data_IF_030864940488
#
_entry.id   IF_030864940488
#
_cell.length_a   1.000
_cell.length_b   1.000
_cell.length_c   1.000
_cell.angle_alpha   90.00
_cell.angle_beta   90.00
_cell.angle_gamma   90.00
#
_symmetry.space_group_name_H-M   'P 1'
#
loop_
_entity.id
_entity.type
_entity.pdbx_description
1 polymer ?
#
# COMPACT_ATOMS: atom_id res chain seq x y z
N UNK A 1 -6.68 -9.16 24.05
CA UNK A 1 -7.32 -8.95 22.22
C UNK A 1 -6.85 -10.66 21.59
N UNK A 2 -8.39 -10.97 20.53
CA UNK A 2 -7.84 -12.18 20.29
C UNK A 2 -7.54 -11.76 18.78
N UNK A 3 -6.29 -12.76 18.50
CA UNK A 3 -6.02 -12.40 17.13
C UNK A 3 -6.72 -13.54 16.33
N UNK A 4 -7.54 -13.47 15.07
CA UNK A 4 -7.94 -14.15 14.24
C UNK A 4 -6.89 -13.85 13.10
N UNK A 5 -6.69 -15.68 12.57
CA UNK A 5 -5.40 -15.44 11.74
C UNK A 5 -6.41 -16.32 10.48
N UNK A 6 -5.68 -15.68 9.44
CA UNK A 6 -6.25 -16.63 7.78
C UNK A 6 -5.12 -16.38 6.91
N UNK A 7 -5.74 -17.24 5.91
CA UNK A 7 -4.37 -17.49 4.59
C UNK A 7 -4.72 -16.46 3.89
N UNK A 8 -3.66 -15.46 3.18
CA UNK A 8 -3.70 -13.75 2.53
C UNK A 8 -4.49 -14.35 1.23
N UNK A 9 -4.21 -16.01 0.55
CA UNK A 9 -4.97 -16.20 -0.29
C UNK A 9 -6.49 -16.47 -0.37
N UNK A 10 -6.70 -16.82 0.83
CA UNK A 10 -8.05 -17.07 0.60
C UNK A 10 -9.12 -15.51 0.83
N UNK A 11 -8.20 -14.32 0.59
CA UNK A 11 -8.79 -12.96 0.42
C UNK A 11 -8.54 -12.24 -0.83
N UNK A 12 -7.18 -12.25 -0.96
CA UNK A 12 -6.54 -11.70 -1.98
C UNK A 12 -6.40 -12.92 -3.21
N UNK A 13 -6.87 -12.31 -4.04
CA UNK A 13 -6.40 -12.85 -5.93
C UNK A 13 -5.33 -11.44 -6.38
N UNK A 14 -3.70 -12.31 -7.11
CA UNK A 14 -3.63 -11.48 -7.37
C UNK A 14 -3.41 -12.00 -8.91
N UNK A 15 -3.52 -11.21 -10.05
CA UNK A 15 -3.62 -11.98 -11.39
C UNK A 15 -2.43 -11.07 -12.32
N UNK A 16 -1.63 -11.86 -13.43
CA UNK A 16 -0.83 -10.52 -14.17
C UNK A 16 -2.12 -10.82 -15.34
N UNK A 17 -1.36 -9.30 -15.82
CA UNK A 17 -2.39 -9.16 -17.66
C UNK A 17 -0.85 -8.96 -18.56
N UNK A 18 -1.57 -9.07 -19.74
CA UNK A 18 -0.41 -8.80 -20.34
C UNK A 18 -0.51 -7.15 -20.52
N UNK A 19 0.52 -6.63 -20.58
CA UNK A 19 0.97 -5.15 -21.18
C UNK A 19 -0.03 -4.99 -22.30
N UNK A 20 -0.78 -3.61 -22.59
CA UNK A 20 -1.38 -3.09 -23.86
C UNK A 20 -0.66 -3.37 -25.23
N UNK A 21 0.45 -3.16 -25.06
CA UNK A 21 1.38 -2.79 -25.70
C UNK A 21 2.85 -4.06 -25.75
N UNK A 22 3.18 -4.05 -26.67
CA UNK A 22 4.80 -5.08 -26.98
C UNK A 22 6.06 -3.63 -26.73
N UNK A 23 5.28 -2.59 -27.14
CA UNK A 23 6.38 -1.37 -27.73
C UNK A 23 7.48 -0.55 -26.21
N UNK A 24 7.13 -1.50 -25.25
CA UNK A 24 8.24 -1.13 -24.06
C UNK A 24 9.25 -1.44 -24.26
N UNK A 25 10.32 -0.76 -24.16
CA UNK A 25 11.79 -1.03 -24.36
C UNK A 25 12.27 -2.43 -23.51
N UNK A 26 11.86 -2.50 -22.14
CA UNK A 26 12.02 -4.21 -21.47
C UNK A 26 10.31 -4.26 -21.31
N UNK A 27 10.46 -5.49 -20.27
CA UNK A 27 8.99 -5.94 -20.10
C UNK A 27 8.15 -5.32 -19.19
N UNK A 28 6.95 -4.41 -19.29
CA UNK A 28 6.17 -3.56 -18.67
C UNK A 28 6.38 -4.26 -17.23
N UNK A 29 6.83 -3.61 -16.02
CA UNK A 29 6.56 -3.80 -14.81
C UNK A 29 5.27 -3.91 -14.58
N UNK A 30 4.01 -3.21 -15.28
CA UNK A 30 2.45 -2.72 -14.70
C UNK A 30 1.72 -3.89 -14.95
N UNK A 31 2.09 -4.60 -14.15
CA UNK A 31 1.23 -6.02 -15.05
C UNK A 31 0.44 -6.92 -13.72
N UNK A 32 0.39 -6.24 -12.47
CA UNK A 32 -0.58 -7.01 -11.46
C UNK A 32 -1.93 -5.94 -11.38
N UNK A 33 -3.10 -7.22 -11.34
CA UNK A 33 -4.34 -6.45 -10.88
C UNK A 33 -4.60 -7.35 -9.42
N UNK A 34 -4.93 -6.89 -8.55
CA UNK A 34 -5.33 -7.18 -7.13
C UNK A 34 -6.95 -6.88 -6.76
N UNK A 35 -7.47 -8.21 -7.08
CA UNK A 35 -9.04 -8.54 -6.72
C UNK A 35 -9.15 -8.99 -4.96
N UNK A 36 -10.16 -9.13 -5.26
CA UNK A 36 -10.93 -9.73 -3.92
C UNK A 36 -11.35 -11.22 -4.16
N UNK A 37 -11.10 -12.30 -3.62
CA UNK A 37 -11.70 -13.73 -3.49
C UNK A 37 -12.97 -13.65 -3.07
N UNK A 38 -13.72 -14.92 -3.45
CA UNK A 38 -15.33 -14.83 -2.90
C UNK A 38 -14.62 -15.65 -1.51
N UNK A 39 -15.29 -14.67 -0.51
CA UNK A 39 -15.30 -15.26 1.15
C UNK A 39 -16.38 -15.34 1.39
N UNK A 40 -16.25 -16.24 2.83
CA UNK A 40 -16.80 -16.66 3.61
C UNK A 40 -17.74 -15.91 4.46
N UNK A 41 -18.37 -15.66 4.89
CA UNK A 41 -19.22 -15.08 5.75
C UNK A 41 -18.62 -14.42 7.03
N UNK A 42 -17.41 -15.63 7.62
CA UNK A 42 -16.94 -15.67 8.88
C UNK A 42 -15.63 -14.76 8.47
N UNK A 43 -15.02 -14.77 7.37
CA UNK A 43 -14.05 -13.65 6.69
C UNK A 43 -14.35 -12.47 6.28
N UNK A 44 -15.55 -12.36 5.84
CA UNK A 44 -16.11 -11.24 5.10
C UNK A 44 -16.37 -10.54 6.79
N UNK A 45 -17.32 -11.03 7.65
CA UNK A 45 -17.33 -10.42 9.14
C UNK A 45 -16.01 -9.92 9.85
N UNK A 46 -14.86 -10.42 9.66
CA UNK A 46 -13.64 -10.32 10.04
C UNK A 46 -13.10 -9.20 9.60
N UNK A 47 -13.05 -8.71 8.48
CA UNK A 47 -12.77 -7.73 7.36
C UNK A 47 -13.75 -6.93 7.52
N UNK A 48 -14.48 -6.48 8.23
CA UNK A 48 -15.64 -5.36 7.52
C UNK A 48 -15.41 -4.54 9.00
N UNK A 49 -15.78 -3.25 9.05
CA UNK A 49 -16.06 -2.49 10.37
C UNK A 49 -14.56 -1.23 10.23
N UNK A 50 -14.55 -0.67 10.95
CA UNK A 50 -13.80 0.80 10.93
C UNK A 50 -12.58 0.37 11.67
N UNK A 51 -11.24 0.30 10.89
CA UNK A 51 -9.92 0.48 12.01
C UNK A 51 -8.84 0.86 11.21
N UNK A 52 -7.41 0.31 11.83
CA UNK A 52 -6.10 0.74 11.13
C UNK A 52 -5.62 -0.29 10.86
N UNK A 53 -5.16 -0.45 9.54
CA UNK A 53 -4.84 -1.90 8.81
C UNK A 53 -3.07 -1.23 8.37
N UNK A 54 -2.38 -2.06 8.57
CA UNK A 54 -0.79 -2.32 8.37
C UNK A 54 -0.55 -3.50 7.10
N UNK A 55 0.45 -3.14 6.87
CA UNK A 55 1.07 -3.93 5.73
C UNK A 55 2.49 -4.24 6.23
N UNK A 56 2.95 -5.46 6.72
CA UNK A 56 4.45 -6.27 6.35
C UNK A 56 4.80 -6.65 5.62
N UNK A 57 6.36 -6.21 5.39
CA UNK A 57 7.48 -7.06 4.37
C UNK A 57 7.37 -8.10 5.22
N UNK A 58 7.76 -9.31 4.63
CA UNK A 58 8.54 -10.37 4.92
C UNK A 58 9.28 -10.81 3.55
N UNK A 59 10.23 -11.62 4.57
CA UNK A 59 10.92 -11.85 6.07
C UNK A 59 11.14 -11.06 7.05
N UNK A 60 11.42 -9.76 6.59
CA UNK A 60 12.54 -8.98 7.51
C UNK A 60 11.46 -8.49 8.38
N UNK A 61 10.08 -8.47 8.42
CA UNK A 61 8.68 -8.43 9.99
C UNK A 61 9.13 -6.96 9.66
N UNK A 62 8.81 -6.43 9.11
CA UNK A 62 9.02 -4.65 8.50
C UNK A 62 7.55 -4.44 8.76
N UNK A 63 6.82 -3.37 9.28
CA UNK A 63 5.83 -2.65 9.12
C UNK A 63 5.80 -1.37 8.29
N UNK A 64 5.92 -1.70 6.84
CA UNK A 64 6.07 -0.72 5.44
C UNK A 64 5.27 0.50 4.82
N UNK A 65 3.70 -0.09 5.29
CA UNK A 65 2.63 1.10 5.92
C UNK A 65 1.86 0.93 6.51
N UNK A 66 1.12 1.89 6.77
CA UNK A 66 -0.29 1.89 8.36
C UNK A 66 -1.30 3.08 7.33
N UNK A 67 -1.93 2.43 7.42
CA UNK A 67 -3.30 3.60 7.15
C UNK A 67 -4.71 2.92 7.43
N UNK A 68 -5.87 3.78 7.38
CA UNK A 68 -7.30 3.83 8.43
C UNK A 68 -7.75 2.95 6.96
N UNK A 69 -9.02 2.44 7.55
CA UNK A 69 -9.95 1.71 6.63
C UNK A 69 -11.64 2.27 7.41
N UNK A 70 -12.17 2.61 6.58
CA UNK A 70 -13.62 3.16 7.13
C UNK A 70 -14.83 2.42 5.98
N UNK A 71 -15.32 1.38 6.17
CA UNK A 71 -16.26 0.42 5.05
C UNK A 71 -17.04 1.79 4.72
N UNK A 72 -17.78 2.85 4.85
CA UNK A 72 -18.71 3.29 3.65
C UNK A 72 -17.63 3.69 2.90
N UNK A 73 -16.12 3.86 2.24
CA UNK A 73 -15.14 3.84 1.69
C UNK A 73 -15.55 2.41 0.34
N UNK A 74 -16.20 1.39 0.52
CA UNK A 74 -16.31 -0.17 0.00
C UNK A 74 -15.04 -1.17 0.39
N UNK A 75 -14.87 -1.81 0.06
CA UNK A 75 -13.89 -3.13 0.66
C UNK A 75 -12.77 -2.66 0.55
N UNK A 76 -12.03 -3.07 2.07
CA UNK A 76 -10.59 -3.25 2.21
C UNK A 76 -9.74 -3.87 1.20
N UNK A 77 -9.86 -4.49 0.55
CA UNK A 77 -9.23 -5.83 -0.46
C UNK A 77 -8.64 -4.80 -0.95
N UNK A 78 -9.63 -4.77 -2.50
CA UNK A 78 -9.35 -4.00 -4.27
C UNK A 78 -9.06 -2.46 -3.32
N UNK A 79 -9.63 -2.08 -2.62
CA UNK A 79 -9.30 -0.44 -2.41
C UNK A 79 -7.91 -0.09 -1.27
N UNK A 80 -7.68 -0.95 -0.61
CA UNK A 80 -6.90 -0.39 0.53
C UNK A 80 -5.42 -1.33 0.20
N UNK A 81 -5.66 -2.72 0.97
CA UNK A 81 -4.61 -3.74 0.35
C UNK A 81 -3.83 -3.81 -1.01
N UNK A 82 -4.77 -4.05 -1.73
CA UNK A 82 -4.45 -4.03 -3.59
C UNK A 82 -4.06 -2.82 -3.78
N UNK A 83 -4.20 -1.90 -4.13
CA UNK A 83 -3.69 -0.33 -4.47
C UNK A 83 -2.45 -0.20 -3.43
N UNK A 84 -2.55 -0.43 -2.66
CA UNK A 84 -1.13 -0.06 -1.70
C UNK A 84 -0.04 -1.17 -2.22
N UNK A 85 -0.85 -2.40 -2.55
CA UNK A 85 0.59 -3.53 -3.09
C UNK A 85 1.21 -2.98 -4.40
N UNK A 86 0.12 -2.70 -5.17
CA UNK A 86 0.05 -1.99 -6.44
C UNK A 86 1.04 -0.97 -6.49
N UNK A 87 1.27 0.35 -5.43
CA UNK A 87 1.92 1.15 -5.54
C UNK A 87 3.72 0.70 -4.81
N UNK A 88 3.94 -0.33 -3.79
CA UNK A 88 4.46 -0.41 -2.73
C UNK A 88 5.39 -0.89 -4.29
N UNK A 89 4.82 -2.17 -4.80
CA UNK A 89 6.03 -2.73 -5.20
C UNK A 89 5.98 -2.72 -6.87
N UNK A 90 5.38 -1.21 -7.25
CA UNK A 90 5.31 -0.74 -8.30
C UNK A 90 5.15 -1.63 -9.47
N UNK A 91 4.40 -2.57 -9.21
CA UNK A 91 3.98 -3.44 -10.31
C UNK A 91 2.66 -3.34 -10.65
N UNK A 92 1.76 -2.65 -10.37
CA UNK A 92 0.28 -2.47 -11.13
C UNK A 92 0.09 -2.04 -12.02
N UNK A 93 -0.83 -2.56 -12.49
CA UNK A 93 -1.24 -2.17 -14.02
C UNK A 93 -2.15 -0.85 -14.22
N UNK A 94 -2.71 -1.10 -12.69
CA UNK A 94 -3.28 0.81 -12.65
C UNK A 94 -2.38 1.99 -11.90
N UNK A 95 -1.01 1.85 -11.53
CA UNK A 95 -0.27 3.28 -10.91
C UNK A 95 -0.21 4.12 -12.16
N UNK A 96 -0.29 5.19 -10.99
CA UNK A 96 -0.39 6.80 -11.43
C UNK A 96 0.99 7.05 -11.23
N UNK A 97 1.61 7.83 -12.18
CA UNK A 97 3.21 8.21 -12.24
C UNK A 97 2.83 10.27 -12.35
N UNK A 98 1.88 10.58 -12.73
CA UNK A 98 1.68 11.84 -13.18
C UNK A 98 1.41 12.57 -12.08
N UNK A 99 1.87 14.20 -12.14
CA UNK A 99 1.52 15.31 -11.58
C UNK A 99 0.04 15.29 -10.64
N UNK A 100 0.52 15.29 -9.33
CA UNK A 100 -1.37 15.56 -8.75
C UNK A 100 -1.86 15.95 -10.13
N UNK A 101 -3.31 15.49 -10.09
CA UNK A 101 -4.57 15.67 -10.88
C UNK A 101 -4.99 17.22 -10.72
N UNK A 102 -4.31 18.32 -10.51
CA UNK A 102 -4.07 19.58 -10.90
C UNK A 102 -3.72 20.29 -11.58
N UNK A 103 -2.47 20.03 -11.59
CA UNK A 103 -1.09 20.46 -12.37
C UNK A 103 -0.65 19.52 -13.74
N UNK A 104 -1.27 19.37 -14.60
CA UNK A 104 -0.52 18.80 -16.07
C UNK A 104 0.19 19.13 -17.19
N UNK A 105 0.63 20.82 -16.70
CA UNK A 105 1.74 21.41 -17.80
C UNK A 105 2.55 20.64 -18.21
N UNK A 106 3.27 20.36 -19.04
CA UNK A 106 4.53 20.17 -19.57
C UNK A 106 5.30 20.03 -18.54
N UNK A 107 5.92 21.55 -17.58
CA UNK A 107 6.99 21.23 -16.71
C UNK A 107 6.57 20.75 -15.15
N UNK A 108 5.30 20.41 -15.23
CA UNK A 108 4.72 19.46 -13.74
C UNK A 108 5.14 18.31 -13.95
N UNK A 109 5.07 17.71 -15.82
CA UNK A 109 4.79 16.26 -15.98
C UNK A 109 6.47 16.16 -15.65
N UNK A 110 7.41 17.15 -16.31
CA UNK A 110 8.99 16.89 -16.41
C UNK A 110 9.37 16.83 -15.21
N UNK A 111 9.01 17.92 -14.02
CA UNK A 111 9.72 17.81 -12.38
C UNK A 111 9.01 17.13 -11.67
N UNK A 112 7.89 16.10 -12.20
CA UNK A 112 7.50 14.89 -11.48
C UNK A 112 8.54 13.60 -11.83
N UNK A 113 8.89 13.48 -13.21
CA UNK A 113 9.71 12.52 -13.95
C UNK A 113 10.98 12.95 -12.90
N UNK A 114 11.68 14.16 -13.34
CA UNK A 114 12.98 14.14 -12.87
C UNK A 114 12.88 13.98 -11.00
N UNK A 115 11.90 13.99 -10.49
CA UNK A 115 11.72 13.51 -9.25
C UNK A 115 11.51 11.82 -8.46
N UNK A 116 11.08 11.31 -9.88
CA UNK A 116 11.34 9.91 -9.81
C UNK A 116 12.32 9.43 -10.00
N UNK A 117 12.80 9.54 -11.19
CA UNK A 117 14.40 9.49 -11.69
C UNK A 117 15.19 9.82 -10.66
N UNK A 118 15.17 10.84 -9.57
CA UNK A 118 16.53 11.68 -8.29
C UNK A 118 16.42 10.37 -7.03
N UNK A 119 15.29 9.87 -7.44
CA UNK A 119 15.23 8.47 -6.07
C UNK A 119 15.71 7.49 -6.58
N UNK A 120 15.45 7.14 -7.51
CA UNK A 120 15.56 5.42 -8.31
C UNK A 120 16.79 5.22 -8.53
N UNK A 121 17.55 4.24 -7.62
CA UNK A 121 19.06 3.91 -7.91
C UNK A 121 19.13 2.89 -9.08
N UNK A 122 17.97 2.22 -9.51
CA UNK A 122 18.11 0.84 -10.48
C UNK A 122 17.96 1.32 -11.77
N UNK A 123 18.81 0.79 -12.48
CA UNK A 123 19.00 1.53 -14.41
C UNK A 123 17.62 0.93 -14.57
N UNK A 124 17.39 -0.49 -14.45
CA UNK A 124 16.34 -0.55 -15.33
C UNK A 124 14.89 0.01 -14.40
N UNK A 125 14.43 0.12 -13.58
CA UNK A 125 13.34 1.54 -13.40
C UNK A 125 13.94 2.72 -13.28
N UNK A 126 14.64 2.99 -13.98
CA UNK A 126 15.26 4.58 -14.48
C UNK A 126 14.37 3.73 -16.18
N UNK A 127 14.81 3.00 -16.86
CA UNK A 127 14.42 2.78 -18.07
C UNK A 127 13.02 2.70 -18.20
N UNK A 128 12.30 2.07 -17.10
CA UNK A 128 10.83 2.26 -17.60
C UNK A 128 10.33 3.45 -17.06
N UNK A 129 10.92 4.76 -16.08
CA UNK A 129 10.25 5.67 -16.00
C UNK A 129 10.46 6.49 -16.90
N UNK A 130 11.85 6.34 -17.72
CA UNK A 130 11.80 6.98 -18.87
C UNK A 130 11.00 6.62 -20.04
N UNK A 131 10.41 5.66 -19.97
CA UNK A 131 9.88 4.95 -20.96
C UNK A 131 8.56 5.51 -21.07
N UNK A 132 7.88 5.54 -19.63
CA UNK A 132 6.73 5.57 -19.27
C UNK A 132 6.29 7.33 -19.55
N UNK A 133 7.30 8.19 -19.46
CA UNK A 133 7.65 9.23 -19.95
C UNK A 133 7.26 9.90 -21.73
N UNK A 134 7.99 8.87 -22.36
CA UNK A 134 8.15 9.24 -24.03
C UNK A 134 6.60 9.61 -24.17
N UNK A 135 6.48 9.94 -24.80
CA UNK A 135 4.97 10.64 -25.23
C UNK A 135 4.78 9.87 -26.66
N UNK A 136 5.05 8.71 -26.69
CA UNK A 136 4.58 8.25 -27.96
C UNK A 136 3.63 6.96 -27.98
N UNK A 137 3.02 6.51 -26.54
CA UNK A 137 2.55 5.53 -26.44
C UNK A 137 1.25 5.86 -25.44
N UNK A 138 0.24 5.30 -26.17
CA UNK A 138 -1.44 5.68 -25.14
C UNK A 138 -1.22 4.70 -23.44
N UNK A 139 -0.57 4.10 -23.19
CA UNK A 139 0.14 3.25 -21.80
C UNK A 139 0.93 4.45 -21.28
N UNK A 140 1.42 5.22 -21.77
CA UNK A 140 2.67 6.07 -20.93
C UNK A 140 1.34 7.59 -20.70
N UNK A 141 0.69 7.47 -21.58
CA UNK A 141 -0.51 8.50 -21.32
C UNK A 141 -1.04 8.09 -20.00
N UNK A 142 -1.79 6.96 -20.08
CA UNK A 142 -2.51 6.53 -19.24
C UNK A 142 -1.41 6.61 -17.30
N UNK A 143 -0.24 6.23 -17.71
CA UNK A 143 0.42 5.97 -16.27
C UNK A 143 0.74 7.68 -16.02
N UNK A 144 1.22 8.18 -16.94
CA UNK A 144 1.14 9.50 -16.54
C UNK A 144 -0.06 10.61 -15.98
N UNK A 145 -1.39 10.02 -16.18
CA UNK A 145 -2.50 10.35 -15.09
C UNK A 145 -2.94 9.99 -13.59
N UNK A 146 -3.02 10.94 -13.07
CA UNK A 146 -3.80 10.18 -11.61
C UNK A 146 -4.95 9.32 -12.03
N UNK A 147 -4.55 8.31 -11.32
CA UNK A 147 -5.76 6.76 -11.94
C UNK A 147 -6.34 6.75 -10.05
N UNK A 148 -5.93 7.21 -9.47
CA UNK A 148 -6.57 6.90 -7.98
C UNK A 148 -5.70 6.21 -7.10
N UNK A 149 -4.56 5.44 -7.95
CA UNK A 149 -3.49 5.03 -7.75
C UNK A 149 -1.89 5.61 -7.60
N UNK A 150 -2.30 6.65 -7.75
CA UNK A 150 -0.80 7.51 -7.44
C UNK A 150 -0.11 7.16 -6.61
N UNK A 151 1.64 6.81 -7.19
CA UNK A 151 2.66 6.29 -6.03
C UNK A 151 2.93 7.75 -5.03
N UNK A 152 3.40 6.90 -4.85
CA UNK A 152 5.08 8.49 -3.68
C UNK A 152 6.46 8.11 -3.93
N UNK A 153 7.08 8.99 -3.73
CA UNK A 153 8.23 8.86 -3.66
C UNK A 153 9.18 7.67 -3.10
N UNK A 154 8.41 7.95 -1.84
CA UNK A 154 8.35 6.86 -0.38
C UNK A 154 8.44 5.65 -1.01
N UNK A 155 7.39 5.49 -1.59
CA UNK A 155 6.97 3.75 -2.16
C UNK A 155 7.60 3.53 -3.61
N UNK A 156 8.30 4.36 -4.25
CA UNK A 156 9.11 3.93 -5.24
C UNK A 156 10.02 3.80 -4.70
N UNK A 157 10.79 4.44 -3.72
CA UNK A 157 12.12 4.27 -3.06
C UNK A 157 11.98 3.26 -2.62
N UNK A 158 11.40 2.84 -1.74
CA UNK A 158 10.96 1.42 -1.35
C UNK A 158 10.71 0.38 -2.26
N UNK A 159 10.22 0.67 -3.79
CA UNK A 159 9.97 -0.26 -4.63
C UNK A 159 11.48 -0.48 -5.36
N UNK A 160 12.44 0.07 -5.34
CA UNK A 160 13.67 0.38 -5.84
C UNK A 160 14.93 -0.25 -4.79
N UNK A 161 14.70 -0.19 -3.34
CA UNK A 161 15.60 -0.93 -2.76
C UNK A 161 15.31 -2.69 -3.00
N UNK A 162 14.07 -2.65 -2.87
CA UNK A 162 13.65 -4.36 -3.26
C UNK A 162 13.35 -4.50 -5.04
N UNK A 163 13.40 -4.02 -5.52
CA UNK A 163 12.94 -4.30 -7.12
C UNK A 163 14.03 -5.67 -7.43
N UNK A 164 14.81 -5.91 -7.18
CA UNK A 164 15.53 -7.45 -7.98
C UNK A 164 14.12 -8.79 -7.07
N UNK A 165 13.78 -8.46 -5.91
CA UNK A 165 12.48 -9.04 -5.98
C UNK A 165 11.27 -8.81 -6.34
N UNK A 166 10.93 -7.55 -6.64
CA UNK A 166 9.67 -7.23 -7.27
C UNK A 166 9.40 -7.72 -8.51
N UNK A 167 10.72 -7.49 -9.27
CA UNK A 167 10.73 -7.84 -10.82
C UNK A 167 10.11 -9.19 -10.96
N UNK A 168 11.23 -10.21 -10.42
CA UNK A 168 10.84 -11.43 -10.78
C UNK A 168 9.94 -12.47 -10.16
N UNK A 169 8.97 -11.17 -9.06
CA UNK A 169 7.88 -11.94 -7.96
C UNK A 169 6.57 -12.76 -9.24
N UNK A 170 6.17 -13.77 -9.71
CA UNK A 170 5.02 -13.86 -9.54
C UNK A 170 3.85 -13.83 -8.94
N UNK A 171 2.37 -13.46 -9.38
CA UNK A 171 1.20 -13.50 -8.91
C UNK A 171 1.41 -14.18 -7.56
N UNK A 172 1.51 -14.84 -7.33
CA UNK A 172 1.92 -16.24 -6.37
C UNK A 172 2.74 -15.59 -5.69
N UNK A 173 4.24 -16.10 -5.52
CA UNK A 173 4.76 -15.72 -4.86
C UNK A 173 5.02 -13.65 -4.44
N UNK A 174 4.29 -13.39 -5.05
CA UNK A 174 4.41 -11.60 -4.41
C UNK A 174 3.74 -11.51 -3.03
N UNK A 175 2.54 -12.22 -3.25
CA UNK A 175 1.73 -12.43 -1.94
C UNK A 175 2.65 -12.92 -1.14
N UNK A 176 3.38 -13.95 -0.87
CA UNK A 176 4.01 -14.13 0.60
C UNK A 176 5.07 -13.48 1.02
N UNK A 177 5.53 -12.67 0.18
CA UNK A 177 6.40 -11.60 0.82
C UNK A 177 6.08 -10.51 1.54
N UNK A 178 4.35 -10.71 1.70
CA UNK A 178 3.53 -9.61 2.79
C UNK A 178 2.73 -10.20 3.51
N UNK A 179 2.15 -10.01 4.68
CA UNK A 179 0.96 -9.68 5.35
C UNK A 179 0.16 -8.76 5.62
N UNK A 180 -0.81 -9.03 6.07
CA UNK A 180 -1.64 -7.72 5.98
C UNK A 180 -2.40 -7.64 7.82
N UNK A 181 -2.19 -6.75 8.32
CA UNK A 181 -3.14 -6.58 9.87
C UNK A 181 -4.55 -6.07 8.94
N UNK A 182 -5.42 -5.94 10.35
CA UNK A 182 -6.28 -5.25 10.28
C UNK A 182 -6.90 -5.19 12.06
N UNK A 183 -6.45 -3.71 12.88
CA UNK A 183 -7.22 -3.50 14.37
C UNK A 183 -8.53 -2.99 13.90
N UNK A 184 -9.29 -3.68 14.64
CA UNK A 184 -10.29 -3.06 14.09
C UNK A 184 -11.49 -2.56 15.22
N UNK A 185 -11.80 -1.60 15.57
CA UNK A 185 -13.07 -1.34 16.70
C UNK A 185 -14.41 -2.18 16.01
N UNK A 186 -14.89 -2.49 17.47
CA UNK A 186 -15.69 -3.55 17.70
C UNK A 186 -17.04 -2.49 17.96
N UNK A 187 -18.29 -2.65 17.04
CA UNK A 187 -19.62 -2.11 17.38
C UNK A 187 -19.81 -0.80 18.81
N UNK A 188 -18.74 -0.47 19.21
CA UNK A 188 -18.75 0.40 20.35
C UNK A 188 -19.18 2.04 19.83
N UNK A 189 -19.07 2.46 19.19
CA UNK A 189 -19.50 3.61 18.13
C UNK A 189 -20.68 3.69 16.86
N UNK A 190 -21.02 4.72 17.06
CA UNK A 190 -21.67 4.58 15.51
C UNK A 190 -20.37 4.99 14.54
N UNK A 191 -21.26 5.02 13.15
CA UNK A 191 -19.77 4.88 11.87
C UNK A 191 -19.37 6.06 11.69
N UNK A 192 -19.90 7.15 12.25
CA UNK A 192 -19.39 8.51 11.89
C UNK A 192 -18.08 8.45 12.85
N UNK A 193 -18.62 8.63 14.21
CA UNK A 193 -17.84 8.47 15.50
C UNK A 193 -16.60 7.11 14.81
N UNK A 194 -16.72 6.27 15.24
CA UNK A 194 -15.68 5.47 14.64
C UNK A 194 -14.90 5.60 13.73
N UNK A 195 -14.87 6.28 12.57
CA UNK A 195 -14.52 6.69 11.39
C UNK A 195 -13.45 8.17 11.85
N UNK A 196 -14.25 9.09 13.03
CA UNK A 196 -13.47 10.11 12.99
C UNK A 196 -12.69 9.94 14.03
N UNK A 197 -12.66 8.55 15.36
CA UNK A 197 -11.79 8.72 15.76
C UNK A 197 -10.65 7.79 15.80
N UNK A 198 -10.47 6.80 14.53
CA UNK A 198 -9.61 6.06 13.41
C UNK A 198 -9.26 7.31 12.59
N UNK A 199 -9.53 8.36 12.21
CA UNK A 199 -8.19 9.50 11.29
C UNK A 199 -6.97 9.70 12.54
N UNK A 200 -8.17 10.22 13.92
CA UNK A 200 -7.26 11.15 14.89
C UNK A 200 -6.04 10.26 15.09
N UNK A 201 -6.51 8.77 15.38
CA UNK A 201 -5.29 7.61 15.85
C UNK A 201 -4.24 7.41 14.26
N UNK A 202 -4.86 7.47 13.62
CA UNK A 202 -3.93 6.98 12.33
C UNK A 202 -2.91 8.48 12.32
N UNK A 203 -3.67 10.07 12.21
CA UNK A 203 -2.98 10.86 12.28
C UNK A 203 -1.65 10.85 13.24
N UNK A 204 -1.82 10.08 14.63
CA UNK A 204 -1.26 10.41 15.61
C UNK A 204 -0.12 9.45 15.58
N UNK A 205 -0.56 7.99 14.98
CA UNK A 205 0.48 6.89 14.93
C UNK A 205 1.25 7.41 13.62
N UNK A 206 0.75 7.85 12.74
CA UNK A 206 2.05 8.37 11.50
C UNK A 206 3.20 9.23 12.12
N UNK A 207 2.75 10.02 12.63
CA UNK A 207 3.45 11.36 13.39
C UNK A 207 4.90 10.58 13.65
N UNK A 208 4.66 9.49 14.95
CA UNK A 208 5.55 8.25 15.54
C UNK A 208 6.17 7.73 14.89
N UNK A 209 5.69 7.00 13.76
CA UNK A 209 5.99 5.74 13.37
C UNK A 209 6.57 5.57 12.28
N UNK A 210 6.44 6.41 11.65
CA UNK A 210 7.49 7.51 10.21
C UNK A 210 7.85 5.76 9.25
N UNK A 211 6.51 5.32 8.88
CA UNK A 211 6.68 4.53 8.32
C UNK A 211 7.01 4.41 6.74
N UNK A 212 8.13 3.74 6.07
CA UNK A 212 8.60 4.04 5.18
C UNK A 212 8.03 4.40 3.95
N UNK A 213 7.05 3.61 3.69
CA UNK A 213 5.76 3.65 2.59
C UNK A 213 4.56 5.36 2.49
N UNK A 214 4.80 5.64 3.57
CA UNK A 214 3.82 6.65 4.16
C UNK A 214 4.61 7.91 4.19
N UNK A 215 3.13 9.54 3.47
CA UNK A 215 4.15 10.06 2.88
C UNK A 215 4.71 11.09 4.06
N UNK A 216 4.77 10.57 5.51
CA UNK A 216 5.31 11.54 6.49
C UNK A 216 6.50 11.03 7.05
N UNK A 217 7.34 9.89 6.52
CA UNK A 217 8.74 9.79 6.20
C UNK A 217 9.82 10.31 5.45
N UNK A 218 10.57 10.63 6.40
CA UNK A 218 11.71 11.61 5.14
C UNK A 218 12.99 10.97 5.03
N UNK A 219 13.55 10.57 4.15
CA UNK A 219 14.38 9.84 3.79
C UNK A 219 15.97 10.81 3.41
N UNK A 220 16.98 10.75 4.36
CA UNK A 220 17.38 9.91 5.34
C UNK A 220 16.98 9.81 6.96
N UNK A 221 16.66 10.73 6.81
CA UNK A 221 16.92 11.09 8.58
C UNK A 221 16.13 9.70 9.14
N UNK A 222 14.66 9.05 8.75
CA UNK A 222 14.21 8.42 9.27
C UNK A 222 14.60 6.80 8.75
N UNK A 223 15.82 6.69 8.64
CA UNK A 223 16.10 5.46 7.98
C UNK A 223 16.59 4.37 9.28
N UNK A 224 16.75 4.93 9.97
CA UNK A 224 17.39 4.35 11.12
C UNK A 224 16.32 3.84 11.92
N UNK A 225 15.01 4.50 11.69
CA UNK A 225 13.56 4.09 12.81
C UNK A 225 13.06 2.69 12.11
N UNK A 226 13.77 2.51 10.43
CA UNK A 226 12.74 1.43 9.54
C UNK A 226 12.75 -0.16 11.10
N UNK A 227 14.39 -0.50 12.19
CA UNK A 227 14.36 -1.19 12.63
C UNK A 227 13.28 -1.56 13.59
N UNK A 228 12.79 -0.26 14.21
CA UNK A 228 11.53 -0.50 15.21
C UNK A 228 10.22 -1.01 14.94
N UNK A 229 9.87 -0.45 13.55
CA UNK A 229 8.62 -1.07 13.02
C UNK A 229 8.24 -2.23 12.57
N UNK A 230 8.05 -3.13 14.21
CA UNK A 230 8.08 -4.37 13.93
C UNK A 230 6.64 -4.42 14.93
N UNK A 231 5.77 -5.43 13.93
CA UNK A 231 4.09 -5.72 14.10
C UNK A 231 3.75 -6.34 15.36
N UNK A 232 4.23 -6.78 16.26
CA UNK A 232 4.36 -6.47 17.79
C UNK A 232 4.04 -4.82 18.39
N UNK A 233 4.87 -4.31 18.38
CA UNK A 233 5.51 -2.93 18.72
C UNK A 233 3.98 -2.22 18.09
N UNK A 234 4.09 -1.88 16.98
CA UNK A 234 2.90 -0.96 16.29
C UNK A 234 1.67 -1.51 16.30
N UNK A 235 1.11 -3.40 16.55
CA UNK A 235 -0.07 -3.81 17.36
C UNK A 235 -0.54 -3.10 19.00
N UNK A 236 0.94 -3.06 19.49
CA UNK A 236 0.35 -2.49 20.81
C UNK A 236 0.28 -1.30 20.82
N UNK A 237 0.71 -0.12 20.13
CA UNK A 237 0.57 0.85 19.88
C UNK A 237 -0.39 1.60 19.77
N UNK A 238 -0.98 1.00 18.26
CA UNK A 238 -2.46 0.82 17.65
C UNK A 238 -3.42 0.49 19.12
N UNK A 239 -3.68 -0.66 19.43
CA UNK A 239 -4.07 -1.40 20.64
C UNK A 239 -4.53 -0.16 21.85
N UNK A 240 -3.56 0.36 22.25
CA UNK A 240 -3.61 1.09 23.19
C UNK A 240 -4.14 2.64 22.53
N UNK A 241 -3.53 2.86 21.74
CA UNK A 241 -4.28 4.14 20.82
C UNK A 241 -5.85 4.20 20.79
N UNK A 242 -6.83 3.40 20.14
CA UNK A 242 -8.09 2.73 20.39
C UNK A 242 -8.72 2.74 21.29
N UNK A 243 -7.82 1.67 22.70
CA UNK A 243 -8.61 1.67 24.02
C UNK A 243 -8.91 2.75 24.34
N UNK A 244 -7.93 3.67 24.42
CA UNK A 244 -8.23 5.23 24.96
C UNK A 244 -9.58 5.72 24.37
N UNK A 245 -10.29 5.37 23.37
CA UNK A 245 -11.24 5.95 22.93
C UNK A 245 -12.35 4.91 23.41
N UNK A 246 -12.38 3.55 22.85
CA UNK A 246 -13.52 2.88 23.51
C UNK A 246 -13.80 2.11 24.75
N UNK A 247 -12.70 2.24 25.49
CA UNK A 247 -12.37 1.58 27.06
C UNK A 247 -12.08 0.29 26.57
N UNK A 248 -11.74 -0.73 27.50
CA UNK A 248 -10.80 -2.01 27.20
C UNK A 248 -11.59 -2.89 27.00
N UNK A 249 -11.46 -3.73 25.99
CA UNK A 249 -12.04 -4.93 25.23
C UNK A 249 -12.73 -4.91 23.89
N UNK A 250 -12.66 -3.59 23.15
CA UNK A 250 -13.48 -3.37 21.78
C UNK A 250 -12.86 -3.56 20.86
N UNK A 251 -11.71 -4.47 20.56
CA UNK A 251 -10.82 -4.51 19.72
C UNK A 251 -10.79 -5.80 19.22
N UNK A 252 -10.49 -6.09 17.87
CA UNK A 252 -10.21 -7.74 16.84
C UNK A 252 -9.15 -6.97 15.89
N UNK A 253 -8.21 -7.99 15.99
CA UNK A 253 -7.11 -8.08 15.71
C UNK A 253 -7.08 -9.38 14.76
N UNK A 254 -7.34 -8.56 13.62
CA UNK A 254 -7.35 -9.70 12.11
C UNK A 254 -5.77 -9.58 11.23
N UNK A 255 -5.19 -11.02 11.09
CA UNK A 255 -4.16 -10.97 10.38
C UNK A 255 -4.02 -12.41 9.04
N UNK A 256 -3.99 -12.09 8.19
CA UNK A 256 -3.55 -12.50 6.72
C UNK A 256 -2.25 -12.68 6.25
N UNK A 257 -1.67 -13.65 6.43
CA UNK A 257 -0.39 -14.11 6.42
C UNK A 257 -0.52 -15.40 5.18
N UNK A 258 0.93 -15.14 4.57
CA UNK A 258 1.20 -16.53 3.51
C UNK A 258 0.82 -17.68 3.74
#
# INVERSE_FOLDING_TARGET
>A
MEERKFNVRDFIGVRQVEPIKESWPIRCPFDLIFSRQRLTEVQNSAISGSGIYLIEKLPQREVVYLGLYKPMAGDIIPQRWGRHLQTITWRGANIGLGPNCRDRTPAAVTRRMESLLAVTIQPELKAIIRAAYAQDCADTVRHCKSTGNDTSLNRLRFADEHWDEFSRATPQTLLDSFSFHLLRMRPALDQKSAATEVARIEKRLLSAWKLVCNGNYKHPSDQPLRRQNAVPALVDAVSKAMNSVTGTGALQWVSLRP
#
